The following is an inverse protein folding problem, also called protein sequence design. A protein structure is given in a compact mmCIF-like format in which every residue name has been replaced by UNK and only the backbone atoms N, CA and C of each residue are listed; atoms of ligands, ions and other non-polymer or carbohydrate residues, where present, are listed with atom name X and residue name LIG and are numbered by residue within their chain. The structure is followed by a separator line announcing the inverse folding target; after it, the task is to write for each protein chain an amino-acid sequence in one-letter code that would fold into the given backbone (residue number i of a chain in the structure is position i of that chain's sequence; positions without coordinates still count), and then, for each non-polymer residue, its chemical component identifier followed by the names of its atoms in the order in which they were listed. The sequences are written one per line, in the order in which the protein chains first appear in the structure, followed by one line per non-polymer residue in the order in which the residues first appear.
data_IF_083972580464
#
_entry.id   IF_083972580464
#
_cell.length_a   1.000
_cell.length_b   1.000
_cell.length_c   1.000
_cell.angle_alpha   90.00
_cell.angle_beta   90.00
_cell.angle_gamma   90.00
#
_symmetry.space_group_name_H-M   'P 1'
#
loop_
_entity.id
_entity.type
_entity.pdbx_description
1 polymer ?
#
# COMPACT_ATOMS: atom_id res chain seq x y z
N UNK A 1 63.00 8.40 44.32
CA UNK A 1 62.24 9.41 43.12
C UNK A 1 62.28 8.80 41.89
N UNK A 2 62.86 7.49 41.07
CA UNK A 2 62.85 7.13 39.73
C UNK A 2 61.09 5.86 39.97
N UNK A 3 60.70 5.59 41.44
CA UNK A 3 59.87 4.81 41.43
C UNK A 3 58.24 5.37 41.37
N UNK A 4 58.11 7.12 41.96
CA UNK A 4 57.05 8.02 41.48
C UNK A 4 56.93 8.46 39.77
N UNK A 5 57.74 8.43 39.38
CA UNK A 5 58.37 8.91 37.67
C UNK A 5 57.59 7.47 37.52
N UNK A 6 57.44 6.15 37.59
CA UNK A 6 57.15 5.15 37.06
C UNK A 6 55.46 5.06 37.47
N UNK A 7 55.17 5.34 38.26
CA UNK A 7 53.84 5.04 39.03
C UNK A 7 52.54 6.42 38.18
N UNK A 8 53.60 7.86 38.35
CA UNK A 8 53.18 8.76 37.09
C UNK A 8 52.87 8.30 35.96
N UNK A 9 53.95 7.59 34.96
CA UNK A 9 53.45 7.68 33.57
C UNK A 9 52.63 5.99 33.34
N UNK A 10 52.49 5.04 34.19
CA UNK A 10 51.83 3.81 34.24
C UNK A 10 49.95 4.58 34.59
N UNK A 11 49.86 5.72 35.61
CA UNK A 11 48.29 5.82 35.52
C UNK A 11 48.02 6.95 34.24
N UNK A 12 48.78 7.57 33.59
CA UNK A 12 48.33 8.28 32.52
C UNK A 12 48.56 7.58 31.69
N UNK A 13 48.92 6.56 31.17
CA UNK A 13 49.27 5.23 30.06
C UNK A 13 47.40 4.44 30.45
N UNK A 14 47.22 4.42 31.89
CA UNK A 14 45.61 3.98 31.89
C UNK A 14 44.86 5.09 31.70
N UNK A 15 44.63 6.28 31.88
CA UNK A 15 43.64 7.24 31.39
C UNK A 15 43.71 7.75 30.42
N UNK A 16 44.48 7.51 29.54
CA UNK A 16 44.99 7.96 27.94
C UNK A 16 44.24 6.23 27.88
N UNK A 17 44.10 4.99 27.71
CA UNK A 17 43.55 3.98 27.66
C UNK A 17 42.16 4.04 28.18
N UNK A 18 41.58 4.48 28.89
CA UNK A 18 40.07 4.67 29.07
C UNK A 18 39.43 5.26 28.79
N UNK A 19 40.30 6.94 27.99
CA UNK A 19 39.43 7.93 27.29
C UNK A 19 39.10 7.22 25.89
N UNK A 20 40.21 6.29 25.88
CA UNK A 20 40.68 5.72 23.91
C UNK A 20 39.01 4.66 23.92
N UNK A 21 38.76 4.06 24.88
CA UNK A 21 37.65 3.40 25.88
C UNK A 21 36.60 3.68 25.33
N UNK A 22 36.21 4.91 25.94
CA UNK A 22 35.10 6.01 25.83
C UNK A 22 34.93 6.05 24.48
N UNK A 23 35.87 6.81 23.67
CA UNK A 23 35.77 7.10 22.64
C UNK A 23 35.34 5.90 21.81
N UNK A 24 35.94 5.03 21.67
CA UNK A 24 35.61 3.67 20.80
C UNK A 24 34.24 3.47 20.78
N UNK A 25 33.27 3.44 22.24
CA UNK A 25 31.77 3.31 22.47
C UNK A 25 31.36 3.95 22.81
N UNK A 26 31.28 5.29 22.38
CA UNK A 26 30.75 6.44 21.78
C UNK A 26 30.43 6.51 20.27
N UNK A 27 31.69 6.12 19.29
CA UNK A 27 31.67 5.56 17.81
C UNK A 27 30.87 4.68 17.55
N UNK A 28 30.83 3.21 18.28
CA UNK A 28 29.97 2.53 17.75
C UNK A 28 28.64 2.68 17.79
N UNK A 29 28.08 3.48 19.06
CA UNK A 29 27.00 3.66 19.48
C UNK A 29 26.23 4.73 18.31
N UNK A 30 27.01 5.79 17.86
CA UNK A 30 26.88 6.73 17.03
C UNK A 30 26.62 5.68 15.37
N UNK A 31 27.52 4.61 15.13
CA UNK A 31 27.50 4.29 13.90
C UNK A 31 26.41 3.14 13.85
N UNK A 32 26.01 2.61 14.85
CA UNK A 32 24.71 2.16 15.21
C UNK A 32 23.57 2.41 15.03
N UNK A 33 23.07 3.69 15.78
CA UNK A 33 22.21 4.63 15.32
C UNK A 33 22.12 5.24 14.31
N UNK A 34 23.07 5.52 13.41
CA UNK A 34 23.02 6.09 12.33
C UNK A 34 22.70 4.63 11.28
N UNK A 35 23.19 3.75 11.60
CA UNK A 35 22.83 2.43 11.02
C UNK A 35 21.00 1.81 10.87
N UNK A 36 20.94 1.95 12.60
CA UNK A 36 19.28 1.59 12.54
C UNK A 36 18.72 3.31 11.93
N UNK A 37 19.06 4.57 11.84
CA UNK A 37 18.43 5.49 11.52
C UNK A 37 18.54 5.35 9.60
N UNK A 38 19.37 4.84 8.66
CA UNK A 38 19.35 4.05 7.27
C UNK A 38 18.81 2.91 7.15
N UNK A 39 18.26 2.12 8.12
CA UNK A 39 18.00 0.98 7.88
C UNK A 39 16.26 1.52 8.15
N UNK A 40 15.21 1.01 7.23
CA UNK A 40 13.66 0.92 7.48
C UNK A 40 13.44 -0.23 7.88
N UNK A 41 14.42 -1.39 8.75
CA UNK A 41 14.20 -2.74 8.95
C UNK A 41 14.56 -2.36 10.73
N UNK A 42 13.62 -1.80 11.75
CA UNK A 42 13.72 -1.67 12.77
C UNK A 42 12.40 -2.87 13.66
N UNK A 43 12.99 -3.76 13.74
CA UNK A 43 12.12 -4.51 14.53
C UNK A 43 12.21 -4.88 15.76
N UNK A 44 13.27 -3.94 16.59
CA UNK A 44 13.61 -3.96 18.12
C UNK A 44 12.00 -2.95 18.32
N UNK A 45 11.26 -3.76 19.34
CA UNK A 45 10.08 -3.32 19.72
C UNK A 45 10.47 -2.52 21.00
N UNK A 46 12.14 -2.39 21.43
CA UNK A 46 12.30 -1.83 22.90
C UNK A 46 12.93 -0.43 22.94
N UNK A 47 13.58 -0.14 22.05
CA UNK A 47 14.07 1.27 21.94
C UNK A 47 13.13 2.44 20.43
N UNK A 48 12.34 1.63 19.91
CA UNK A 48 11.84 2.99 19.20
C UNK A 48 10.41 3.05 19.90
N UNK A 49 10.16 3.85 20.73
CA UNK A 49 8.62 4.82 20.85
C UNK A 49 7.87 4.70 19.55
N UNK A 50 6.63 3.98 19.87
CA UNK A 50 6.23 3.78 18.51
C UNK A 50 6.01 5.46 17.87
N UNK A 51 6.33 5.56 16.83
CA UNK A 51 5.61 7.15 16.24
C UNK A 51 3.86 6.38 16.34
N UNK A 52 3.79 7.74 17.03
CA UNK A 52 1.87 7.54 17.33
C UNK A 52 1.92 7.99 15.77
N UNK A 53 0.64 6.88 15.57
CA UNK A 53 0.05 7.39 14.48
C UNK A 53 -0.66 8.77 14.58
N UNK A 54 -0.37 9.81 14.29
CA UNK A 54 -1.16 10.90 14.62
C UNK A 54 -1.84 11.01 13.13
N UNK A 55 -3.03 10.34 13.67
CA UNK A 55 -4.06 10.92 12.29
C UNK A 55 -4.03 12.25 12.53
N UNK A 56 -3.99 12.70 10.91
CA UNK A 56 -3.99 13.55 10.87
C UNK A 56 -5.51 14.54 11.11
N UNK A 57 -5.49 15.59 12.10
CA UNK A 57 -6.75 16.20 12.39
C UNK A 57 -7.79 16.67 10.97
N UNK A 58 -7.03 16.25 9.77
CA UNK A 58 -7.59 16.86 8.63
C UNK A 58 -8.39 15.26 7.96
N UNK A 59 -8.18 14.03 8.61
CA UNK A 59 -8.93 12.79 7.80
C UNK A 59 -10.16 12.78 7.93
N UNK A 60 -10.73 13.31 9.70
CA UNK A 60 -12.33 13.44 9.97
C UNK A 60 -12.95 14.83 8.87
N UNK A 61 -12.30 16.12 8.18
CA UNK A 61 -12.70 16.42 7.03
C UNK A 61 -12.83 15.75 6.03
N UNK A 62 -11.73 14.79 5.43
CA UNK A 62 -11.76 13.75 4.00
C UNK A 62 -12.91 13.00 4.18
N UNK A 63 -13.54 12.68 5.20
CA UNK A 63 -14.52 11.30 5.98
C UNK A 63 -15.98 12.21 5.20
N UNK A 64 -15.94 13.52 5.89
CA UNK A 64 -16.95 14.17 5.79
C UNK A 64 -17.34 14.76 4.32
N UNK A 65 -16.58 14.50 2.99
CA UNK A 65 -16.74 14.46 2.04
C UNK A 65 -17.65 13.61 0.52
N UNK A 66 -18.05 13.85 -0.01
CA UNK A 66 -18.72 13.53 -1.18
C UNK A 66 -17.54 12.80 -2.18
N UNK A 67 -16.15 13.02 -1.98
CA UNK A 67 -15.25 12.85 -3.14
C UNK A 67 -14.88 11.18 -2.85
N UNK A 68 -14.79 10.44 -3.68
CA UNK A 68 -14.45 9.40 -3.96
C UNK A 68 -12.61 9.32 -4.18
N UNK A 69 -11.91 8.59 -3.79
CA UNK A 69 -10.50 8.35 -4.35
C UNK A 69 -10.64 7.47 -5.41
N UNK A 70 -11.02 7.64 -6.31
CA UNK A 70 -11.31 7.16 -7.91
C UNK A 70 -11.41 7.80 -8.69
N UNK A 71 -12.43 8.63 -9.23
CA UNK A 71 -13.14 9.23 -10.68
C UNK A 71 -14.40 9.58 -10.36
N UNK A 72 -14.96 10.66 -11.36
CA UNK A 72 -15.97 11.54 -10.95
C UNK A 72 -17.14 10.56 -11.00
N UNK A 73 -16.68 9.79 -12.29
CA UNK A 73 -18.14 8.80 -12.59
C UNK A 73 -18.66 7.39 -10.78
N UNK A 74 -17.17 7.47 -9.77
CA UNK A 74 -17.44 6.86 -8.83
C UNK A 74 -18.08 7.09 -7.96
N UNK A 75 -17.72 8.76 -7.85
CA UNK A 75 -18.21 9.14 -6.91
C UNK A 75 -20.13 10.07 -7.04
N UNK A 76 -20.15 9.49 -8.43
CA UNK A 76 -21.68 9.60 -9.16
C UNK A 76 -22.69 9.04 -8.99
N UNK A 77 -21.72 7.61 -8.51
CA UNK A 77 -22.41 6.11 -7.76
C UNK A 77 -23.29 6.60 -6.16
N UNK A 78 -22.85 7.39 -5.68
CA UNK A 78 -23.26 7.69 -3.86
C UNK A 78 -22.66 6.84 -3.46
N UNK A 79 -23.07 7.25 -2.04
CA UNK A 79 -22.74 6.36 -0.77
C UNK A 79 -23.15 4.94 -0.88
N UNK A 80 -22.32 3.91 -0.10
CA UNK A 80 -23.26 2.46 0.74
C UNK A 80 -22.48 1.43 -1.18
N UNK A 81 -21.39 2.34 -1.29
CA UNK A 81 -20.82 1.51 -2.54
C UNK A 81 -20.16 -0.17 -1.92
N UNK A 82 -20.03 -1.70 -2.77
CA UNK A 82 -19.82 -2.51 -2.46
C UNK A 82 -18.15 -2.53 -3.66
N UNK A 83 -17.47 -2.61 -3.48
CA UNK A 83 -16.03 -2.67 -4.21
C UNK A 83 -14.59 -3.44 -4.34
N UNK A 84 -14.71 -3.92 -5.31
CA UNK A 84 -13.42 -4.84 -5.57
C UNK A 84 -12.15 -3.95 -6.30
N UNK A 85 -11.41 -3.62 -5.55
CA UNK A 85 -9.88 -2.85 -5.84
C UNK A 85 -9.34 -3.86 -6.58
N UNK A 86 -8.52 -2.80 -7.80
CA UNK A 86 -7.29 -4.14 -8.72
C UNK A 86 -6.46 -3.15 -9.04
N UNK A 87 -5.27 -3.51 -9.03
CA UNK A 87 -4.07 -2.08 -9.52
C UNK A 87 -3.98 -3.15 -11.28
N UNK A 88 -3.89 -2.17 -11.93
CA UNK A 88 -3.02 -2.18 -13.34
C UNK A 88 -2.09 -1.76 -13.77
N UNK A 89 -0.95 -1.52 -13.56
CA UNK A 89 0.33 -0.79 -14.13
C UNK A 89 1.35 -1.63 -14.95
N UNK A 90 2.30 -0.75 -15.07
CA UNK A 90 3.64 -1.30 -15.31
C UNK A 90 4.85 -0.20 -14.76
N UNK A 91 5.22 -1.31 -14.56
CA UNK A 91 6.83 -0.72 -14.00
C UNK A 91 7.76 -0.48 -14.53
N UNK A 92 8.72 0.78 -14.52
CA UNK A 92 9.60 0.78 -15.25
C UNK A 92 10.82 -0.11 -16.17
N UNK A 93 10.37 -1.81 -15.38
CA UNK A 93 11.40 -2.89 -15.84
C UNK A 93 10.49 -3.60 -16.98
N UNK A 94 9.06 -3.31 -17.10
CA UNK A 94 8.23 -4.15 -17.90
C UNK A 94 8.16 -4.08 -19.17
N UNK A 95 8.84 -4.77 -20.06
CA UNK A 95 8.03 -5.22 -21.57
C UNK A 95 6.57 -4.23 -22.14
N UNK A 96 6.86 -4.28 -23.50
CA UNK A 96 5.37 -3.71 -24.24
C UNK A 96 4.76 -4.80 -23.96
N UNK A 97 4.82 -5.81 -24.00
CA UNK A 97 4.43 -7.32 -24.43
C UNK A 97 3.39 -7.23 -23.45
N UNK A 98 3.95 -6.66 -22.22
CA UNK A 98 3.15 -6.79 -20.47
C UNK A 98 1.65 -5.99 -20.74
N UNK A 99 2.00 -4.82 -21.38
CA UNK A 99 0.70 -4.20 -21.78
C UNK A 99 -0.58 -4.63 -22.00
N UNK A 100 -0.46 -5.38 -23.22
CA UNK A 100 -1.72 -6.09 -24.04
C UNK A 100 -2.25 -7.51 -22.71
N UNK A 101 -1.31 -8.15 -22.11
CA UNK A 101 -1.63 -8.63 -21.19
C UNK A 101 -2.11 -7.87 -19.80
N UNK A 102 -1.96 -7.12 -19.24
CA UNK A 102 -2.60 -6.73 -18.51
C UNK A 102 -4.12 -6.14 -18.43
N UNK A 103 -3.97 -5.37 -19.67
CA UNK A 103 -5.32 -5.07 -20.63
C UNK A 103 -6.10 -6.01 -20.68
N UNK A 104 -5.57 -7.42 -21.56
CA UNK A 104 -6.86 -8.47 -21.59
C UNK A 104 -7.03 -9.03 -19.73
N UNK A 105 -5.98 -9.13 -19.10
CA UNK A 105 -6.79 -9.53 -17.32
C UNK A 105 -7.47 -8.31 -17.05
N UNK A 106 -7.77 -6.79 -16.97
CA UNK A 106 -8.74 -6.04 -17.14
C UNK A 106 -9.72 -6.29 -17.31
N UNK A 107 -10.25 -7.00 -18.81
CA UNK A 107 -11.26 -6.85 -19.08
C UNK A 107 -11.56 -8.44 -18.87
N UNK A 108 -10.93 -9.32 -18.67
CA UNK A 108 -11.60 -10.62 -18.52
C UNK A 108 -11.80 -10.34 -16.45
N UNK A 109 -10.97 -9.87 -16.10
CA UNK A 109 -11.57 -10.05 -14.72
C UNK A 109 -12.75 -8.93 -14.25
N UNK A 110 -13.29 -7.71 -15.13
CA UNK A 110 -15.05 -6.94 -14.94
C UNK A 110 -15.73 -8.19 -15.80
N UNK A 111 -15.07 -8.45 -16.75
CA UNK A 111 -16.59 -9.52 -17.15
C UNK A 111 -16.66 -10.53 -16.08
N UNK A 112 -15.60 -11.35 -15.55
CA UNK A 112 -15.97 -11.94 -14.27
C UNK A 112 -16.57 -11.76 -12.97
N UNK A 113 -16.27 -10.10 -13.20
CA UNK A 113 -16.59 -9.87 -11.69
C UNK A 113 -17.77 -9.48 -11.88
N UNK A 114 -18.54 -9.02 -12.85
CA UNK A 114 -19.74 -8.87 -13.22
C UNK A 114 -20.55 -10.13 -13.48
N UNK A 115 -20.26 -11.50 -13.50
CA UNK A 115 -21.04 -12.35 -13.67
C UNK A 115 -21.20 -12.91 -11.83
N UNK A 116 -20.05 -13.22 -11.25
CA UNK A 116 -20.08 -13.18 -9.78
C UNK A 116 -20.30 -12.54 -8.59
N UNK A 117 -20.24 -11.31 -9.16
CA UNK A 117 -20.63 -10.02 -8.20
C UNK A 117 -21.50 -9.20 -8.82
N UNK A 118 -23.18 -9.42 -8.80
CA UNK A 118 -23.15 -8.55 -10.17
C UNK A 118 -23.45 -7.11 -9.43
N UNK A 119 -23.73 -7.00 -8.18
CA UNK A 119 -24.19 -5.60 -7.16
C UNK A 119 -22.95 -5.04 -6.70
N UNK A 120 -21.91 -5.51 -7.18
CA UNK A 120 -20.08 -5.17 -6.91
C UNK A 120 -19.69 -4.09 -8.21
N UNK A 121 -18.93 -2.74 -7.71
CA UNK A 121 -17.74 -2.31 -8.53
C UNK A 121 -16.69 -2.62 -8.78
N UNK A 122 -16.22 -3.09 -9.96
CA UNK A 122 -14.70 -3.08 -9.63
C UNK A 122 -14.39 -1.42 -10.16
N UNK A 123 -13.27 -1.55 -9.57
CA UNK A 123 -12.22 0.17 -9.00
C UNK A 123 -10.79 -0.39 -9.86
N UNK A 124 -10.59 0.16 -11.15
CA UNK A 124 -9.29 -0.28 -11.59
C UNK A 124 -8.44 0.77 -11.52
N UNK A 125 -7.42 0.61 -10.85
CA UNK A 125 -6.38 1.87 -10.45
C UNK A 125 -5.24 1.88 -11.24
N UNK A 126 -5.42 2.24 -12.62
CA UNK A 126 -4.12 2.57 -13.29
C UNK A 126 -3.31 3.62 -13.47
N UNK A 127 -2.04 3.13 -14.20
CA UNK A 127 -0.73 4.31 -14.11
C UNK A 127 0.16 3.78 -15.34
N UNK A 128 0.85 4.09 -16.24
CA UNK A 128 1.62 3.70 -16.83
C UNK A 128 1.34 2.77 -18.02
N UNK A 129 -0.01 2.68 -18.35
CA UNK A 129 -0.87 2.47 -19.23
C UNK A 129 -1.12 3.07 -20.27
N UNK A 130 -0.24 2.89 -21.73
CA UNK A 130 -0.50 3.80 -23.01
C UNK A 130 -2.02 3.33 -23.04
N UNK A 131 -2.94 3.44 -22.43
CA UNK A 131 -4.26 3.27 -23.36
C UNK A 131 -5.32 4.37 -23.72
N UNK A 132 -5.51 4.66 -24.45
CA UNK A 132 -6.48 5.43 -24.95
C UNK A 132 -7.78 5.82 -24.20
N UNK A 133 -8.12 6.66 -23.63
CA UNK A 133 -9.54 7.63 -23.04
C UNK A 133 -10.61 6.80 -23.78
N UNK A 134 -10.75 6.36 -24.77
CA UNK A 134 -11.55 6.12 -25.47
C UNK A 134 -11.77 4.88 -25.48
N UNK A 135 -10.81 3.80 -25.22
CA UNK A 135 -10.93 2.42 -25.06
C UNK A 135 -11.59 2.13 -23.35
N UNK A 136 -10.70 3.30 -22.71
CA UNK A 136 -11.40 3.40 -20.95
C UNK A 136 -12.82 3.63 -21.56
N UNK A 137 -13.28 4.37 -21.74
CA UNK A 137 -14.67 4.69 -22.04
C UNK A 137 -15.24 3.47 -22.96
N UNK A 138 -14.99 3.12 -23.73
CA UNK A 138 -15.94 1.57 -24.44
C UNK A 138 -16.26 0.75 -23.67
N UNK A 139 -14.77 0.46 -22.55
CA UNK A 139 -15.27 -0.50 -21.57
C UNK A 139 -16.62 -0.11 -20.65
N UNK A 140 -16.41 1.33 -20.15
CA UNK A 140 -17.00 1.80 -18.81
C UNK A 140 -18.89 2.00 -19.47
N UNK A 141 -18.89 2.21 -20.84
CA UNK A 141 -19.80 2.15 -21.52
C UNK A 141 -20.36 0.79 -21.65
N UNK A 142 -19.67 -0.24 -22.09
CA UNK A 142 -19.85 -1.67 -22.03
C UNK A 142 -20.33 -2.34 -20.82
N UNK A 143 -19.50 -1.72 -19.68
CA UNK A 143 -19.48 -2.45 -18.10
C UNK A 143 -20.38 -1.73 -17.35
N UNK A 144 -21.38 -1.56 -16.59
CA UNK A 144 -21.97 -0.46 -15.72
C UNK A 144 -21.08 -1.19 -14.23
N UNK A 145 -20.56 -1.96 -14.26
CA UNK A 145 -20.07 -2.45 -12.96
C UNK A 145 -18.52 -2.41 -12.66
N UNK A 146 -17.93 -1.52 -13.45
CA UNK A 146 -16.55 -0.75 -13.86
C UNK A 146 -16.37 0.80 -13.90
N UNK A 147 -15.26 1.33 -12.83
CA UNK A 147 -14.76 2.59 -13.15
C UNK A 147 -13.17 2.27 -12.78
N UNK A 148 -12.72 3.29 -13.96
CA UNK A 148 -11.62 3.71 -13.94
C UNK A 148 -10.84 4.76 -13.28
N UNK A 149 -9.66 4.57 -12.21
CA UNK A 149 -9.20 5.62 -11.62
C UNK A 149 -7.51 5.74 -12.43
N UNK A 150 -7.68 6.71 -12.42
CA UNK A 150 -6.62 7.46 -12.85
C UNK A 150 -5.38 8.12 -11.78
N UNK A 151 -4.51 6.61 -11.32
CA UNK A 151 -3.79 7.27 -10.66
C UNK A 151 -2.48 8.16 -10.02
N UNK A 152 -2.36 8.60 -11.45
CA UNK A 152 -1.49 10.13 -11.60
C UNK A 152 -2.49 10.97 -10.90
N UNK A 153 -3.81 11.29 -11.02
CA UNK A 153 -4.41 12.20 -10.26
C UNK A 153 -6.17 11.80 -9.88
N UNK A 154 -5.50 11.21 -8.62
CA UNK A 154 -7.00 10.74 -7.66
C UNK A 154 -7.28 12.20 -7.09
N UNK A 155 -8.84 11.67 -7.13
CA UNK A 155 -9.51 13.27 -6.20
C UNK A 155 -8.64 13.09 -4.78
N UNK A 156 -8.43 14.66 -4.78
CA UNK A 156 -8.04 14.79 -3.02
C UNK A 156 -6.69 14.42 -2.72
N UNK A 157 -5.96 13.33 -3.54
CA UNK A 157 -4.30 12.86 -3.33
C UNK A 157 -3.55 13.52 -4.34
N UNK A 158 -4.03 13.68 -5.40
CA UNK A 158 -2.80 13.81 -6.63
C UNK A 158 -2.42 12.62 -7.04
N UNK A 159 -1.20 12.68 -7.55
CA UNK A 159 -0.27 11.62 -8.09
C UNK A 159 0.04 10.84 -6.95
N UNK A 160 -0.76 10.06 -6.70
CA UNK A 160 0.24 8.61 -5.70
C UNK A 160 0.99 7.76 -6.10
N UNK A 161 1.35 7.93 -7.42
CA UNK A 161 2.56 7.00 -8.49
C UNK A 161 3.53 7.26 -7.86
N UNK A 162 3.83 8.52 -7.01
CA UNK A 162 5.15 9.06 -6.96
C UNK A 162 5.44 8.36 -5.13
N UNK A 163 4.49 8.17 -4.26
CA UNK A 163 4.79 7.42 -3.01
C UNK A 163 3.93 6.20 -2.62
N UNK A 164 2.90 5.80 -3.09
CA UNK A 164 2.28 4.71 -3.20
C UNK A 164 2.52 3.32 -4.02
N UNK A 165 2.94 2.46 -3.92
CA UNK A 165 3.66 1.16 -4.79
C UNK A 165 2.31 1.00 -5.73
N UNK A 166 2.56 0.68 -7.26
CA UNK A 166 1.83 0.39 -7.58
C UNK A 166 0.85 -1.20 -7.25
N UNK A 167 1.31 -1.53 -6.42
CA UNK A 167 0.17 -2.93 -5.89
C UNK A 167 -0.18 -2.67 -4.50
N UNK A 168 -0.26 -2.05 -4.02
CA UNK A 168 -1.09 -0.99 -3.27
C UNK A 168 -2.29 0.01 -3.24
N UNK A 169 -2.75 0.49 -4.72
CA UNK A 169 -3.51 1.19 -5.20
C UNK A 169 -4.71 0.47 -4.99
N UNK A 170 -4.74 -0.83 -5.40
CA UNK A 170 -5.53 -1.52 -4.94
C UNK A 170 -6.62 -1.50 -3.44
N UNK A 171 -6.08 -1.24 -2.83
CA UNK A 171 -5.86 -0.91 -1.18
C UNK A 171 -6.93 0.82 -0.84
N UNK A 172 -6.88 1.52 -2.06
CA UNK A 172 -7.72 2.66 -2.13
C UNK A 172 -8.84 2.85 -1.53
N UNK A 173 -9.55 1.97 -1.89
CA UNK A 173 -11.27 1.87 -1.92
C UNK A 173 -11.31 2.04 -0.11
N UNK A 174 -10.10 1.24 0.82
CA UNK A 174 -10.60 1.35 2.04
C UNK A 174 -10.60 2.56 2.80
N UNK A 175 -9.94 3.49 2.37
CA UNK A 175 -9.89 4.89 2.68
C UNK A 175 -11.39 6.20 2.27
N UNK A 176 -11.75 5.61 1.40
CA UNK A 176 -12.95 6.27 0.29
C UNK A 176 -14.59 6.26 1.12
N UNK A 177 -14.64 7.23 1.65
CA UNK A 177 -16.06 7.96 2.55
C UNK A 177 -17.22 7.33 1.30
N UNK A 178 -17.36 6.71 0.08
CA UNK A 178 -18.60 6.64 -0.21
C UNK A 178 -18.51 4.58 0.07
N UNK A 179 -17.55 3.99 0.45
CA UNK A 179 -17.40 2.55 0.20
C UNK A 179 -17.53 2.05 1.32
N UNK A 180 -18.76 1.05 1.46
CA UNK A 180 -18.94 0.26 3.25
C UNK A 180 -18.45 -0.73 2.47
N UNK A 181 -18.31 -1.28 1.38
CA UNK A 181 -17.88 -3.13 1.52
C UNK A 181 -16.39 -2.84 0.63
N UNK A 182 -15.72 -3.37 0.81
CA UNK A 182 -14.20 -3.40 0.23
C UNK A 182 -13.49 -4.85 0.36
N UNK A 183 -13.01 -5.14 -1.11
CA UNK A 183 -12.39 -6.16 -1.81
C UNK A 183 -11.06 -5.64 -2.51
N UNK A 184 -9.57 -6.69 -1.89
CA UNK A 184 -8.69 -6.45 -2.71
C UNK A 184 -8.02 -7.26 -3.17
N UNK A 185 -8.09 -7.49 -4.74
CA UNK A 185 -7.64 -8.53 -5.44
C UNK A 185 -6.22 -8.48 -6.52
N UNK A 186 -5.87 -9.25 -6.74
CA UNK A 186 -4.86 -9.29 -7.72
C UNK A 186 -5.71 -9.49 -9.03
N UNK A 187 -5.07 -8.68 -10.24
CA UNK A 187 -6.00 -8.82 -11.55
C UNK A 187 -6.28 -9.94 -12.37
N UNK A 188 -4.56 -10.26 -12.53
CA UNK A 188 -4.34 -11.44 -12.87
C UNK A 188 -4.97 -12.91 -12.12
N UNK A 189 -5.71 -12.74 -11.10
CA UNK A 189 -6.01 -13.81 -10.48
C UNK A 189 -7.58 -14.11 -10.63
N UNK A 190 -8.41 -15.28 -11.42
CA UNK A 190 -9.70 -15.46 -11.72
C UNK A 190 -10.46 -15.53 -10.39
N UNK A 191 -12.09 -15.29 -10.79
CA UNK A 191 -12.91 -15.44 -9.74
C UNK A 191 -13.12 -16.67 -9.48
N UNK A 192 -12.97 -17.78 -8.31
CA UNK A 192 -13.40 -19.07 -8.87
C UNK A 192 -14.70 -18.71 -7.75
N UNK A 193 -15.92 -19.63 -8.01
CA UNK A 193 -17.37 -20.10 -7.35
C UNK A 193 -16.79 -20.09 -5.89
N UNK A 194 -15.86 -20.83 -5.53
CA UNK A 194 -15.34 -21.12 -4.19
C UNK A 194 -15.15 -19.99 -3.42
N UNK A 195 -14.38 -18.72 -4.01
CA UNK A 195 -14.43 -17.46 -3.66
C UNK A 195 -15.61 -17.11 -3.34
N UNK A 196 -16.31 -16.68 -4.29
CA UNK A 196 -17.75 -16.13 -3.97
C UNK A 196 -18.23 -16.11 -3.04
N UNK A 197 -18.47 -17.77 -2.54
CA UNK A 197 -19.65 -18.83 -1.43
C UNK A 197 -18.54 -18.52 -0.18
N UNK A 198 -16.79 -18.03 -0.47
CA UNK A 198 -16.84 -18.05 1.17
C UNK A 198 -16.59 -16.06 1.57
N UNK A 199 -16.58 -15.56 0.57
CA UNK A 199 -17.21 -13.98 0.44
C UNK A 199 -18.25 -13.71 0.81
N UNK A 200 -19.54 -14.53 0.34
CA UNK A 200 -20.74 -14.55 0.43
C UNK A 200 -21.21 -14.38 2.00
N UNK A 201 -20.58 -15.89 2.54
CA UNK A 201 -20.91 -16.30 3.63
C UNK A 201 -19.99 -15.24 4.97
N UNK A 202 -18.87 -14.58 4.97
CA UNK A 202 -18.12 -13.55 5.14
C UNK A 202 -19.14 -12.34 5.21
N UNK A 203 -19.91 -11.67 4.53
CA UNK A 203 -20.66 -10.67 4.30
C UNK A 203 -21.93 -10.98 5.39
N UNK A 204 -22.58 -12.58 5.61
CA UNK A 204 -23.84 -12.53 6.33
C UNK A 204 -22.89 -12.51 7.58
N UNK A 205 -21.50 -12.87 8.10
CA UNK A 205 -20.98 -12.90 9.33
C UNK A 205 -21.05 -11.79 10.18
N UNK A 206 -20.49 -11.81 11.52
CA UNK A 206 -20.13 -10.87 12.36
C UNK A 206 -18.75 -10.13 11.97
N UNK A 207 -17.94 -10.83 11.53
CA UNK A 207 -16.97 -10.64 10.91
C UNK A 207 -16.08 -9.34 10.38
N UNK A 208 -15.55 -8.14 10.81
CA UNK A 208 -15.18 -6.57 9.99
C UNK A 208 -14.43 -7.40 8.77
N UNK A 209 -13.65 -8.45 8.98
CA UNK A 209 -12.12 -9.00 8.01
C UNK A 209 -12.10 -9.94 7.58
N UNK A 210 -11.66 -10.51 6.39
CA UNK A 210 -11.85 -11.77 6.03
C UNK A 210 -10.74 -11.72 5.14
N UNK A 211 -9.62 -12.95 4.99
CA UNK A 211 -8.75 -12.93 4.83
C UNK A 211 -9.14 -14.28 4.05
N UNK A 212 -8.54 -14.49 2.66
CA UNK A 212 -8.87 -15.37 1.76
C UNK A 212 -7.35 -15.96 1.08
N UNK A 213 -6.31 -17.10 1.98
CA UNK A 213 -5.32 -17.35 1.33
C UNK A 213 -5.86 -18.99 0.55
N UNK A 214 -4.93 -19.07 -0.64
CA UNK A 214 -5.13 -20.47 -1.36
C UNK A 214 -3.65 -20.94 -0.60
N UNK A 215 -4.10 -22.84 -0.02
CA UNK A 215 -3.05 -23.28 0.44
C UNK A 215 -2.55 -23.87 -0.79
N UNK A 216 -0.66 -24.34 -1.01
CA UNK A 216 -0.36 -24.85 -2.14
C UNK A 216 -1.12 -26.72 -1.24
N UNK A 217 -1.09 -26.94 -2.58
CA UNK A 217 -1.29 -28.55 -2.23
C UNK A 217 0.21 -29.23 -2.29
#
# INVERSE_FOLDING_TARGET
MKLIWHVQRILIILFLAWISLLICSASLYIIHFIWCATKDICTSRFLCPRREIVLYPHLTNFLKTDYSLCSVRSARRGPHQRVIGVSAYLSKRDNIRLLSKVWKYVIEYVKEAKEKYPDWTVRVYHYSLDIAKSEITLIEDKYSNVDFCDSTNIPTLGDITTWLPGKMHRFLPIADSLVDTYMSRDIDSPILERETTIVYGWLDSKHTIHIIRDHHE
#
